data_IF_103128930545
#
_entry.id   IF_103128930545
#
_cell.length_a   1.000
_cell.length_b   1.000
_cell.length_c   1.000
_cell.angle_alpha   90.00
_cell.angle_beta   90.00
_cell.angle_gamma   90.00
#
_symmetry.space_group_name_H-M   'P 1'
#
loop_
_entity.id
_entity.type
_entity.pdbx_description
1 polymer ?
#
# COMPACT_ATOMS: atom_id res chain seq x y z
N UNK A 1 53.49 54.30 39.37
CA UNK A 1 52.87 53.21 38.17
C UNK A 1 51.60 52.43 39.11
N UNK A 2 50.39 52.84 39.26
CA UNK A 2 49.21 52.74 40.64
C UNK A 2 48.55 51.10 40.24
N UNK A 3 48.80 50.40 40.90
CA UNK A 3 47.92 49.00 40.38
C UNK A 3 46.61 49.21 39.90
N UNK A 4 46.17 48.87 39.25
CA UNK A 4 44.77 48.77 39.26
C UNK A 4 43.64 47.18 39.73
N UNK A 5 43.04 48.16 41.17
CA UNK A 5 42.41 47.16 41.84
C UNK A 5 41.44 46.35 41.05
N UNK A 6 41.19 45.42 40.80
CA UNK A 6 40.20 44.24 39.97
C UNK A 6 39.31 44.01 41.10
N UNK A 7 38.17 44.99 40.74
CA UNK A 7 36.71 44.68 41.54
C UNK A 7 35.76 43.54 41.42
N UNK A 8 36.63 42.73 42.25
CA UNK A 8 35.71 41.16 42.77
C UNK A 8 34.34 41.62 42.88
N UNK A 9 33.45 41.75 42.05
CA UNK A 9 32.12 41.93 42.22
C UNK A 9 31.89 40.37 42.47
N UNK A 10 31.38 39.80 43.60
CA UNK A 10 30.94 38.12 44.06
C UNK A 10 29.74 38.38 43.10
N UNK A 11 28.91 37.37 43.01
CA UNK A 11 27.66 37.14 42.93
C UNK A 11 26.86 37.29 44.36
N UNK A 12 25.94 37.97 44.04
CA UNK A 12 24.38 37.72 44.85
C UNK A 12 23.78 36.15 44.80
N UNK A 13 23.10 36.37 45.98
CA UNK A 13 22.37 34.79 45.92
C UNK A 13 21.30 34.61 45.06
N UNK A 14 20.37 36.15 45.23
CA UNK A 14 19.64 36.14 44.03
C UNK A 14 19.80 36.26 42.83
N UNK A 15 21.10 36.06 42.40
CA UNK A 15 21.27 35.70 41.06
C UNK A 15 21.22 34.69 40.53
N UNK A 16 21.91 34.10 41.12
CA UNK A 16 21.76 32.13 41.05
C UNK A 16 21.03 31.89 41.12
N UNK A 17 19.73 32.05 41.99
CA UNK A 17 18.35 31.57 42.43
C UNK A 17 17.68 32.68 41.52
N UNK A 18 17.83 33.47 40.75
CA UNK A 18 17.15 33.36 39.09
C UNK A 18 17.47 33.02 38.21
N UNK A 19 18.78 32.62 38.22
CA UNK A 19 19.29 32.07 36.85
C UNK A 19 19.45 30.59 37.30
N UNK A 20 19.12 30.13 37.89
CA UNK A 20 18.45 28.59 38.25
C UNK A 20 17.02 28.81 37.80
N UNK A 21 16.28 29.25 38.08
CA UNK A 21 14.60 29.55 37.65
C UNK A 21 14.31 30.08 36.25
N UNK A 22 15.41 30.41 35.32
CA UNK A 22 15.36 30.65 34.27
C UNK A 22 15.68 29.51 33.85
N UNK A 23 16.71 28.86 33.85
CA UNK A 23 17.26 27.52 33.38
C UNK A 23 16.76 26.20 33.39
N UNK A 24 15.98 26.21 34.62
CA UNK A 24 14.79 25.16 34.95
C UNK A 24 13.55 25.31 34.29
N UNK A 25 12.70 26.75 34.10
CA UNK A 25 11.78 27.17 32.92
C UNK A 25 12.34 26.87 31.19
N UNK A 26 13.45 27.31 31.04
CA UNK A 26 13.91 27.02 29.71
C UNK A 26 13.91 25.79 29.70
N UNK A 27 14.65 24.62 30.28
CA UNK A 27 14.44 23.09 30.16
C UNK A 27 13.20 22.89 29.71
N UNK A 28 12.33 22.73 31.13
CA UNK A 28 10.89 23.07 30.67
C UNK A 28 10.53 23.26 29.26
N UNK A 29 10.33 24.31 28.92
CA UNK A 29 10.04 24.78 27.47
C UNK A 29 10.44 23.73 26.17
N UNK A 30 11.13 23.22 26.39
CA UNK A 30 12.59 22.67 25.11
C UNK A 30 11.88 20.94 25.99
N UNK A 31 11.76 20.68 26.55
CA UNK A 31 11.50 19.78 26.90
C UNK A 31 10.20 19.06 26.12
N UNK A 32 9.37 20.32 26.44
CA UNK A 32 7.96 20.03 25.78
C UNK A 32 7.67 20.45 24.54
N UNK A 33 8.34 21.45 23.77
CA UNK A 33 8.97 20.77 22.38
C UNK A 33 9.28 20.12 21.42
N UNK A 34 9.92 19.38 22.11
CA UNK A 34 10.79 18.35 21.77
C UNK A 34 9.78 17.01 21.86
N UNK A 35 9.08 16.68 22.84
CA UNK A 35 7.23 16.11 22.90
C UNK A 35 7.06 16.12 21.71
N UNK A 36 6.54 17.58 21.82
CA UNK A 36 5.61 17.95 20.31
C UNK A 36 5.96 17.28 19.18
N UNK A 37 7.02 18.02 19.02
CA UNK A 37 7.78 17.56 17.87
C UNK A 37 7.57 15.60 17.42
N UNK A 38 8.41 15.17 18.57
CA UNK A 38 8.51 13.49 18.25
C UNK A 38 7.13 13.33 18.31
N UNK A 39 6.19 13.49 18.86
CA UNK A 39 4.73 13.33 18.57
C UNK A 39 3.94 13.28 17.19
N UNK A 40 4.44 14.83 16.21
CA UNK A 40 3.71 14.77 15.12
C UNK A 40 4.71 14.41 14.25
N UNK A 41 6.29 13.81 14.25
CA UNK A 41 6.63 13.16 13.37
C UNK A 41 6.35 11.42 13.73
N UNK A 42 5.96 10.91 14.78
CA UNK A 42 5.40 9.59 14.96
C UNK A 42 4.34 9.57 13.66
N UNK A 43 3.10 10.61 13.86
CA UNK A 43 1.80 10.22 13.59
C UNK A 43 2.23 10.89 11.73
N UNK A 44 2.73 11.67 11.37
CA UNK A 44 3.41 11.82 10.25
C UNK A 44 3.99 10.52 9.31
N UNK A 45 5.34 10.12 9.98
CA UNK A 45 5.59 8.59 9.50
C UNK A 45 5.07 7.39 9.13
N UNK A 46 3.99 7.52 10.34
CA UNK A 46 2.55 6.15 10.01
C UNK A 46 1.65 6.77 8.71
N UNK A 47 1.03 8.18 8.45
CA UNK A 47 0.63 8.48 7.20
C UNK A 47 0.87 8.02 6.27
N UNK A 48 2.20 8.07 6.42
CA UNK A 48 3.17 8.65 4.90
C UNK A 48 3.79 7.00 4.38
N UNK A 49 3.88 6.08 5.58
CA UNK A 49 3.84 4.77 5.48
C UNK A 49 2.77 3.44 4.78
N UNK A 50 1.53 4.11 5.37
CA UNK A 50 0.62 3.85 4.83
C UNK A 50 0.03 4.04 3.62
N UNK A 51 -0.06 5.42 3.53
CA UNK A 51 0.30 5.62 1.62
C UNK A 51 1.09 5.35 0.74
N UNK A 52 2.59 4.93 1.33
CA UNK A 52 3.34 4.42 0.50
C UNK A 52 2.90 2.61 0.49
N UNK A 53 2.42 2.36 0.95
CA UNK A 53 2.51 0.87 0.84
C UNK A 53 1.05 0.45 -0.13
N UNK A 54 0.39 1.22 -0.32
CA UNK A 54 -0.81 1.72 -0.78
C UNK A 54 -0.61 1.97 -2.69
N UNK A 55 0.35 2.97 -2.27
CA UNK A 55 1.39 3.53 -3.99
C UNK A 55 1.93 1.78 -4.44
N UNK A 56 3.09 1.36 -3.49
CA UNK A 56 2.86 0.14 -3.87
C UNK A 56 2.33 -1.09 -4.33
N UNK A 57 1.04 -1.34 -4.18
CA UNK A 57 -0.04 -2.31 -4.32
C UNK A 57 -0.13 -1.62 -5.60
N UNK A 58 -0.89 -1.02 -5.41
CA UNK A 58 -1.54 -0.39 -6.97
C UNK A 58 -0.53 -0.01 -8.31
N UNK A 59 0.41 -0.17 -8.25
CA UNK A 59 1.56 -0.51 -8.72
C UNK A 59 2.41 -1.75 -9.01
N UNK A 60 2.21 -2.47 -8.09
CA UNK A 60 2.05 -3.42 -8.48
C UNK A 60 0.69 -4.56 -9.26
N UNK A 61 -0.54 -3.82 -9.10
CA UNK A 61 -1.56 -4.32 -9.54
C UNK A 61 -1.18 -3.87 -11.12
N UNK A 62 -0.81 -2.66 -11.28
CA UNK A 62 -1.12 -1.83 -12.66
C UNK A 62 0.19 -2.68 -13.63
N UNK A 63 1.13 -3.08 -12.88
CA UNK A 63 2.33 -3.91 -13.85
C UNK A 63 1.98 -5.49 -13.93
N UNK A 64 0.95 -5.72 -13.08
CA UNK A 64 0.30 -7.23 -13.10
C UNK A 64 -0.68 -7.17 -14.58
N UNK A 65 -1.57 -6.23 -14.61
CA UNK A 65 -1.89 -5.80 -15.08
C UNK A 65 -1.53 -5.65 -17.17
N UNK A 66 -0.66 -5.19 -16.66
CA UNK A 66 0.28 -5.08 -17.86
C UNK A 66 0.97 -6.01 -18.50
N UNK A 67 1.37 -6.73 -17.40
CA UNK A 67 2.20 -8.15 -18.07
C UNK A 67 0.69 -9.14 -18.02
N UNK A 68 -0.02 -8.76 -18.21
CA UNK A 68 -0.94 -9.90 -18.47
C UNK A 68 -1.05 -10.90 -19.51
N UNK A 69 -1.45 -12.24 -19.17
CA UNK A 69 -0.84 -13.40 -20.36
C UNK A 69 -1.99 -14.21 -20.69
N UNK A 70 -2.08 -14.37 -22.04
CA UNK A 70 -4.07 -14.83 -22.34
C UNK A 70 -3.62 -16.57 -22.44
N UNK A 71 -3.46 -16.93 -20.97
CA UNK A 71 -3.43 -17.98 -20.21
C UNK A 71 -4.69 -19.16 -21.05
N UNK A 72 -4.34 -19.82 -22.03
CA UNK A 72 -5.31 -20.89 -22.42
C UNK A 72 -5.21 -22.10 -21.89
N UNK A 73 -6.38 -23.20 -20.92
CA UNK A 73 -6.80 -24.41 -20.49
C UNK A 73 -7.93 -24.42 -21.29
N UNK A 74 -7.63 -25.97 -21.14
CA UNK A 74 -9.29 -26.69 -21.16
C UNK A 74 -10.05 -26.70 -19.99
N UNK A 75 -11.24 -26.61 -20.23
CA UNK A 75 -12.45 -26.75 -19.21
C UNK A 75 -12.78 -28.22 -19.93
N UNK A 76 -12.54 -28.64 -18.05
CA UNK A 76 -13.21 -30.35 -17.73
C UNK A 76 -14.40 -30.95 -18.30
N UNK A 77 -15.26 -29.65 -18.18
CA UNK A 77 -16.57 -29.77 -18.38
C UNK A 77 -17.24 -29.99 -19.84
N UNK A 78 -17.05 -28.86 -20.15
CA UNK A 78 -17.16 -28.94 -22.21
C UNK A 78 -15.88 -29.24 -22.72
N UNK A 79 -14.60 -30.10 -22.60
CA UNK A 79 -13.21 -29.74 -23.30
C UNK A 79 -13.17 -28.60 -24.07
N UNK A 80 -13.47 -27.45 -23.81
CA UNK A 80 -13.42 -26.53 -25.13
C UNK A 80 -12.23 -25.37 -24.19
N UNK A 81 -11.64 -25.46 -24.80
CA UNK A 81 -9.90 -24.46 -24.46
C UNK A 81 -10.58 -22.61 -24.11
N UNK A 82 -10.73 -22.50 -23.57
CA UNK A 82 -10.53 -21.02 -23.08
C UNK A 82 -9.44 -20.38 -22.25
N UNK A 83 -9.46 -19.08 -22.48
CA UNK A 83 -8.16 -18.04 -21.92
C UNK A 83 -8.88 -17.79 -20.77
N UNK A 84 -8.27 -17.86 -19.47
CA UNK A 84 -8.22 -17.36 -18.35
C UNK A 84 -8.11 -15.69 -17.90
N UNK A 85 -9.01 -15.36 -18.51
CA UNK A 85 -9.29 -13.69 -18.16
C UNK A 85 -10.91 -13.24 -17.64
N UNK A 86 -11.19 -13.19 -16.26
CA UNK A 86 -12.71 -13.35 -15.87
C UNK A 86 -12.60 -11.62 -15.18
N UNK A 87 -13.29 -11.22 -15.74
CA UNK A 87 -13.92 -9.65 -14.58
C UNK A 87 -15.42 -9.72 -14.47
N UNK A 88 -15.73 -9.12 -13.36
CA UNK A 88 -17.19 -8.38 -12.80
C UNK A 88 -16.73 -7.20 -12.07
N UNK A 89 -17.60 -6.53 -12.01
CA UNK A 89 -17.46 -5.32 -11.06
C UNK A 89 -16.83 -5.37 -9.61
N UNK A 90 -17.06 -6.31 -9.08
CA UNK A 90 -16.23 -6.18 -8.01
C UNK A 90 -15.03 -7.48 -7.89
N UNK A 91 -14.67 -7.99 -9.02
CA UNK A 91 -14.10 -9.38 -9.09
C UNK A 91 -12.79 -9.21 -10.21
N UNK A 92 -11.25 -9.46 -10.15
CA UNK A 92 -11.22 -9.68 -11.66
C UNK A 92 -10.30 -10.81 -11.26
N UNK A 93 -10.07 -11.55 -12.70
CA UNK A 93 -9.01 -13.18 -12.31
C UNK A 93 -8.17 -12.71 -13.74
N UNK A 94 -6.56 -12.92 -13.43
CA UNK A 94 -6.07 -12.91 -15.12
C UNK A 94 -5.15 -13.91 -14.68
N UNK A 95 -4.03 -14.13 -15.45
CA UNK A 95 -2.87 -14.87 -15.50
C UNK A 95 -1.38 -13.50 -15.90
N UNK A 96 -0.61 -13.83 -15.07
CA UNK A 96 0.53 -12.65 -15.55
C UNK A 96 1.76 -13.07 -15.39
N UNK A 97 2.32 -12.74 -16.20
CA UNK A 97 4.07 -12.91 -16.29
C UNK A 97 5.29 -12.59 -14.97
N UNK A 98 4.35 -11.36 -14.42
CA UNK A 98 4.67 -10.52 -13.29
C UNK A 98 3.83 -11.71 -11.80
N UNK A 99 5.42 -11.99 -11.24
CA UNK A 99 5.14 -12.13 -9.87
C UNK A 99 5.30 -11.30 -9.06
N UNK A 100 4.91 -10.57 -7.61
CA UNK A 100 5.25 -10.46 -6.62
C UNK A 100 6.31 -11.23 -5.58
N UNK A 101 6.36 -12.23 -5.54
CA UNK A 101 7.13 -13.18 -4.89
C UNK A 101 8.44 -13.22 -5.56
N UNK A 102 8.62 -12.77 -6.93
CA UNK A 102 9.39 -13.20 -7.75
C UNK A 102 9.80 -14.96 -8.49
N UNK A 103 8.68 -15.11 -7.89
CA UNK A 103 8.56 -16.89 -8.36
C UNK A 103 8.65 -17.39 -9.94
N UNK A 104 9.62 -17.71 -10.56
CA UNK A 104 9.83 -18.12 -11.68
C UNK A 104 8.38 -18.70 -12.19
N UNK A 105 7.91 -18.50 -13.63
CA UNK A 105 6.70 -18.39 -14.21
C UNK A 105 5.72 -17.58 -14.44
N UNK A 106 4.21 -18.39 -15.02
CA UNK A 106 2.86 -17.37 -14.85
C UNK A 106 2.44 -17.50 -13.27
N UNK A 107 2.32 -16.69 -12.75
CA UNK A 107 1.24 -16.59 -11.68
C UNK A 107 -0.10 -16.12 -11.81
N UNK A 108 -0.92 -16.82 -11.60
CA UNK A 108 -2.86 -16.53 -11.51
C UNK A 108 -3.17 -15.11 -10.19
N UNK A 109 -3.44 -14.36 -10.94
CA UNK A 109 -4.04 -13.46 -10.02
C UNK A 109 -5.39 -13.45 -9.78
N UNK A 110 -6.09 -12.65 -8.18
CA UNK A 110 -7.43 -12.79 -8.31
C UNK A 110 -7.80 -11.53 -7.43
N UNK A 111 -8.07 -10.03 -8.18
CA UNK A 111 -8.60 -9.42 -6.84
C UNK A 111 -10.04 -9.37 -6.69
N UNK A 112 -10.51 -9.49 -5.33
CA UNK A 112 -12.18 -9.16 -5.12
C UNK A 112 -12.14 -8.54 -4.08
N UNK A 113 -13.50 -7.44 -4.04
CA UNK A 113 -13.81 -6.46 -3.20
C UNK A 113 -14.75 -7.52 -1.96
N UNK A 114 -14.68 -7.48 -0.76
CA UNK A 114 -15.27 -7.74 0.55
C UNK A 114 -15.79 -6.55 1.11
N UNK A 115 -17.44 -6.02 0.81
CA UNK A 115 -18.18 -4.59 1.30
C UNK A 115 -17.94 -4.53 2.59
N UNK A 116 -17.46 -3.32 3.08
CA UNK A 116 -16.94 -2.96 4.06
C UNK A 116 -15.97 -3.67 4.82
N UNK A 117 -14.93 -4.34 4.26
CA UNK A 117 -13.64 -5.19 4.76
C UNK A 117 -12.92 -4.09 3.89
N UNK A 118 -12.57 -4.60 2.56
CA UNK A 118 -11.89 -3.88 1.83
C UNK A 118 -11.34 -4.73 0.08
N UNK A 119 -10.46 -4.82 0.08
CA UNK A 119 -9.95 -5.48 -1.68
C UNK A 119 -8.87 -6.39 -1.00
N UNK A 120 -9.16 -7.70 -1.47
CA UNK A 120 -8.22 -8.80 -1.33
C UNK A 120 -7.87 -9.33 -2.58
N UNK A 121 -6.50 -9.43 -2.32
CA UNK A 121 -5.70 -10.06 -3.61
C UNK A 121 -5.18 -11.79 -2.91
N UNK A 122 -5.50 -12.38 -4.21
CA UNK A 122 -5.06 -13.88 -3.89
C UNK A 122 -4.17 -14.23 -5.11
N UNK A 123 -3.21 -14.90 -4.83
CA UNK A 123 -1.91 -15.66 -6.03
C UNK A 123 -1.80 -17.02 -6.04
N UNK A 124 -1.65 -17.45 -6.91
CA UNK A 124 -1.05 -18.96 -7.30
C UNK A 124 -0.29 -19.22 -8.33
N UNK A 125 0.45 -20.06 -8.34
CA UNK A 125 1.29 -20.40 -9.86
C UNK A 125 -0.01 -21.09 -10.82
N UNK A 126 0.68 -20.17 -11.92
CA UNK A 126 -0.27 -21.13 -13.36
C UNK A 126 0.41 -21.78 -14.07
N UNK A 127 -0.12 -23.01 -14.14
CA UNK A 127 0.32 -24.45 -14.94
C UNK A 127 -0.57 -24.12 -16.19
N UNK A 128 -0.32 -25.31 -16.88
CA UNK A 128 -1.06 -25.47 -17.81
C UNK A 128 -2.68 -26.21 -17.81
N UNK A 129 -3.03 -25.97 -16.62
CA UNK A 129 -4.46 -26.66 -15.85
C UNK A 129 -5.40 -25.12 -15.55
N UNK A 130 -6.46 -25.20 -15.38
CA UNK A 130 -7.32 -24.28 -14.60
C UNK A 130 -6.85 -23.57 -13.81
N UNK A 131 -5.83 -22.60 -13.19
CA UNK A 131 -5.70 -21.50 -12.14
C UNK A 131 -6.67 -21.46 -11.26
N UNK A 132 -8.03 -21.32 -11.41
CA UNK A 132 -9.52 -21.36 -9.89
C UNK A 132 -9.25 -22.35 -8.83
N UNK A 133 -8.53 -23.52 -9.14
CA UNK A 133 -8.94 -24.43 -8.11
C UNK A 133 -7.49 -24.07 -7.49
N UNK A 134 -6.35 -23.67 -7.87
CA UNK A 134 -5.53 -22.83 -7.15
C UNK A 134 -5.36 -21.88 -6.27
N UNK A 135 -6.40 -21.02 -6.49
CA UNK A 135 -6.52 -19.67 -6.52
C UNK A 135 -7.72 -19.80 -5.28
N UNK A 136 -8.72 -20.50 -5.52
CA UNK A 136 -9.34 -21.04 -4.01
C UNK A 136 -8.74 -21.86 -2.94
N UNK A 137 -7.58 -22.26 -3.12
CA UNK A 137 -6.75 -22.82 -1.90
C UNK A 137 -6.09 -21.70 -1.43
N UNK A 138 -5.99 -20.84 -2.15
CA UNK A 138 -4.79 -19.86 -1.55
C UNK A 138 -5.27 -19.00 -0.43
N UNK A 139 -4.36 -18.18 0.49
CA UNK A 139 -5.00 -17.61 1.39
C UNK A 139 -4.82 -16.03 1.14
N UNK A 140 -6.16 -15.53 0.73
CA UNK A 140 -6.52 -13.95 0.72
C UNK A 140 -5.51 -13.68 1.45
N UNK A 141 -4.89 -12.20 0.69
CA UNK A 141 -4.36 -10.67 1.68
C UNK A 141 -5.17 -9.42 1.29
N UNK A 142 -5.53 -9.18 2.63
CA UNK A 142 -5.60 -7.92 2.59
C UNK A 142 -5.21 -6.74 1.69
N UNK A 143 -5.37 -6.29 0.47
CA UNK A 143 -4.44 -4.87 -0.01
C UNK A 143 -4.72 -3.78 0.12
N UNK A 144 -6.80 -3.37 0.23
CA UNK A 144 -6.98 -1.92 0.28
C UNK A 144 -7.81 -2.60 1.40
N UNK A 145 -7.28 -2.12 2.79
CA UNK A 145 -8.49 -1.76 3.67
C UNK A 145 -9.31 -0.81 3.48
N UNK A 146 -10.43 -0.69 3.46
CA UNK A 146 -12.02 -0.15 3.66
C UNK A 146 -11.50 0.71 2.29
N UNK A 147 -11.24 0.15 0.83
CA UNK A 147 -11.84 0.61 -0.17
C UNK A 147 -12.67 -0.18 -0.97
N UNK A 148 -13.44 0.13 -1.59
CA UNK A 148 -13.93 -0.58 -2.36
C UNK A 148 -13.77 -0.69 -3.95
N UNK A 149 -13.88 -1.74 -4.40
CA UNK A 149 -13.34 -1.94 -6.00
C UNK A 149 -14.67 -1.97 -7.06
N UNK A 150 -14.50 -1.19 -8.12
CA UNK A 150 -15.21 -1.23 -8.92
C UNK A 150 -14.73 -1.13 -10.35
N UNK A 151 -14.72 -1.87 -11.51
CA UNK A 151 -14.21 -2.50 -12.35
C UNK A 151 -15.34 -2.04 -13.48
N UNK A 152 -14.69 -1.50 -14.37
CA UNK A 152 -15.72 -0.96 -16.24
C UNK A 152 -14.76 -1.88 -17.14
N UNK A 153 -15.28 -2.34 -18.23
CA UNK A 153 -14.47 -3.24 -19.34
C UNK A 153 -14.88 -2.36 -20.66
N UNK A 154 -13.70 -2.11 -21.10
CA UNK A 154 -13.93 -1.56 -22.17
C UNK A 154 -13.59 -2.36 -23.36
N UNK A 155 -15.10 -2.50 -23.79
CA UNK A 155 -15.25 -3.63 -25.18
C UNK A 155 -15.52 -3.02 -26.96
N UNK A 156 -15.20 -3.55 -27.88
CA UNK A 156 -15.21 -3.21 -29.02
C UNK A 156 -15.78 -3.86 -29.78
N UNK A 157 -16.82 -3.80 -30.26
CA UNK A 157 -17.84 -4.64 -30.67
C UNK A 157 -17.41 -4.82 -32.50
N UNK A 158 -18.01 -5.90 -33.00
CA UNK A 158 -17.33 -6.03 -34.36
C UNK A 158 -17.88 -4.73 -35.59
N UNK A 159 -18.85 -3.88 -35.06
CA UNK A 159 -19.02 -2.70 -35.45
C UNK A 159 -18.42 -1.87 -35.18
N UNK A 160 -16.93 -2.33 -34.41
CA UNK A 160 -16.38 -0.93 -34.30
C UNK A 160 -16.64 0.13 -32.75
N UNK A 161 -18.17 0.21 -32.63
CA UNK A 161 -18.94 0.82 -31.32
C UNK A 161 -17.74 0.05 -30.24
N UNK A 162 -17.26 1.36 -29.14
CA UNK A 162 -17.07 1.16 -28.14
C UNK A 162 -17.88 1.49 -27.22
N UNK A 163 -17.83 -0.39 -26.18
CA UNK A 163 -19.00 -0.01 -25.24
C UNK A 163 -18.35 -0.55 -23.84
N UNK A 164 -18.84 0.52 -22.71
CA UNK A 164 -18.73 -0.29 -21.35
C UNK A 164 -19.56 -1.40 -20.76
N UNK A 165 -18.85 -1.87 -20.20
CA UNK A 165 -19.95 -3.41 -19.41
C UNK A 165 -18.95 -3.22 -17.91
N UNK A 166 -20.00 -3.88 -17.07
CA UNK A 166 -19.34 -4.38 -15.91
C UNK A 166 -19.28 -5.79 -16.22
N UNK A 167 -18.82 -6.42 -17.18
CA UNK A 167 -18.70 -8.21 -16.64
C UNK A 167 -17.80 -8.17 -18.37
N UNK A 168 -16.34 -9.10 -18.26
CA UNK A 168 -15.81 -9.71 -19.31
C UNK A 168 -15.58 -11.66 -19.35
N UNK A 169 -16.24 -12.01 -20.12
CA UNK A 169 -15.16 -13.26 -20.22
C UNK A 169 -14.95 -13.58 -21.69
N UNK A 170 -13.10 -13.83 -21.47
CA UNK A 170 -12.92 -14.19 -22.55
C UNK A 170 -12.72 -15.90 -23.14
#
# INVERSE_FOLDING_TARGET
MSPKTANNAGFTLIEVVLAMGLTTLLLGLLSTSVFIVAGDWNRNSNSLDESLDLSLALLQVDRSLHGAFPHSYTNEETLNRQIYFTGENDSLSWVSTVSPQRSSGLTAWELSAVPGEGVYLKLAPAFSDNPSLRLNESNPVLLFPGYDLELSYLYEELDQNKVWTDRWEA
#
